data_IF_773461683802
#
_entry.id   IF_773461683802
#
_cell.length_a   1.000
_cell.length_b   1.000
_cell.length_c   1.000
_cell.angle_alpha   90.00
_cell.angle_beta   90.00
_cell.angle_gamma   90.00
#
_symmetry.space_group_name_H-M   'P 1'
#
loop_
_entity.id
_entity.type
_entity.pdbx_description
1 polymer ?
#
# COMPACT_ATOMS: atom_id res chain seq x y z
N UNK A 1 -52.78 24.02 -38.79
CA UNK A 1 -52.87 25.45 -38.36
C UNK A 1 -52.83 25.96 -37.22
N UNK A 2 -52.47 25.41 -35.99
CA UNK A 2 -52.45 25.60 -35.11
C UNK A 2 -51.41 25.32 -33.96
N UNK A 3 -50.07 25.50 -34.85
CA UNK A 3 -48.75 25.10 -34.63
C UNK A 3 -47.83 26.31 -35.12
N UNK A 4 -48.12 27.38 -34.43
CA UNK A 4 -47.99 28.67 -34.87
C UNK A 4 -47.65 29.96 -34.02
N UNK A 5 -48.46 29.29 -33.01
CA UNK A 5 -48.42 30.78 -32.19
C UNK A 5 -47.62 30.74 -30.45
N UNK A 6 -46.89 29.15 -30.37
CA UNK A 6 -45.76 29.06 -29.08
C UNK A 6 -44.54 29.35 -29.19
N UNK A 7 -44.44 29.96 -30.45
CA UNK A 7 -42.74 30.26 -30.92
C UNK A 7 -42.52 31.54 -31.04
N UNK A 8 -43.49 32.21 -30.51
CA UNK A 8 -43.23 33.76 -30.40
C UNK A 8 -43.98 34.58 -29.28
N UNK A 9 -43.42 34.10 -28.19
CA UNK A 9 -43.32 34.56 -27.01
C UNK A 9 -41.88 34.31 -26.22
N UNK A 10 -40.36 33.99 -26.59
CA UNK A 10 -39.51 34.07 -26.22
C UNK A 10 -38.32 35.10 -27.00
N UNK A 11 -39.20 36.22 -27.85
CA UNK A 11 -38.13 37.26 -27.86
C UNK A 11 -39.28 38.05 -27.61
N UNK A 12 -38.60 38.69 -26.45
CA UNK A 12 -38.67 40.23 -26.24
C UNK A 12 -38.80 40.59 -24.35
N UNK A 13 -37.80 39.89 -23.96
CA UNK A 13 -37.95 40.75 -22.84
C UNK A 13 -36.04 40.72 -22.52
N UNK A 14 -35.49 41.95 -22.91
CA UNK A 14 -33.96 42.30 -22.17
C UNK A 14 -33.99 42.82 -20.78
N UNK A 15 -33.14 41.85 -20.01
CA UNK A 15 -33.32 42.12 -18.59
C UNK A 15 -31.85 42.50 -18.75
N UNK A 16 -31.54 43.67 -18.66
CA UNK A 16 -29.96 44.67 -18.07
C UNK A 16 -29.64 44.21 -16.97
N UNK A 17 -29.05 43.21 -16.72
CA UNK A 17 -28.22 42.81 -14.91
C UNK A 17 -26.68 44.31 -15.05
N UNK A 18 -27.29 45.07 -14.10
CA UNK A 18 -26.03 46.12 -13.82
C UNK A 18 -25.68 45.29 -12.63
N UNK A 19 -24.27 44.59 -13.07
CA UNK A 19 -23.28 44.33 -12.03
C UNK A 19 -22.68 45.45 -11.31
N UNK A 20 -23.12 45.67 -10.02
CA UNK A 20 -22.45 46.50 -9.01
C UNK A 20 -21.28 45.50 -8.62
N UNK A 21 -20.21 46.38 -8.68
CA UNK A 21 -18.79 45.72 -8.40
C UNK A 21 -18.62 44.73 -7.09
N UNK A 22 -17.94 44.02 -6.73
CA UNK A 22 -17.85 43.29 -5.91
C UNK A 22 -16.33 42.84 -6.24
N UNK A 23 -15.37 43.77 -5.49
CA UNK A 23 -13.71 43.26 -6.04
C UNK A 23 -13.35 42.17 -5.53
N UNK A 24 -13.76 40.78 -5.77
CA UNK A 24 -13.21 40.07 -5.43
C UNK A 24 -11.51 39.69 -6.28
N UNK A 25 -10.39 40.24 -6.11
CA UNK A 25 -9.33 39.51 -6.98
C UNK A 25 -9.43 38.34 -6.83
N UNK A 26 -9.77 37.28 -7.57
CA UNK A 26 -9.05 36.01 -8.61
C UNK A 26 -8.49 37.13 -9.34
N UNK A 27 -6.93 36.38 -8.92
CA UNK A 27 -5.44 36.45 -9.84
C UNK A 27 -5.28 35.10 -10.42
N UNK A 28 -5.75 34.98 -11.97
CA UNK A 28 -6.03 34.33 -12.89
C UNK A 28 -4.25 33.59 -12.84
N UNK A 29 -4.43 32.39 -12.40
CA UNK A 29 -2.88 31.37 -12.26
C UNK A 29 -2.54 31.38 -13.55
N UNK A 30 -1.35 32.22 -13.47
CA UNK A 30 -0.27 33.05 -15.02
C UNK A 30 0.00 31.42 -14.97
N UNK A 31 -0.65 30.57 -16.64
CA UNK A 31 0.11 29.87 -17.11
C UNK A 31 0.94 29.87 -18.20
N UNK A 32 1.95 29.10 -17.48
CA UNK A 32 3.78 29.20 -17.94
C UNK A 32 3.83 29.24 -19.39
N UNK A 33 4.02 30.69 -19.78
CA UNK A 33 4.19 30.61 -21.50
C UNK A 33 5.48 29.83 -21.75
N UNK A 34 5.97 28.96 -21.10
CA UNK A 34 7.31 28.42 -21.67
C UNK A 34 7.05 26.61 -21.82
N UNK A 35 5.53 26.62 -21.25
CA UNK A 35 4.94 25.02 -21.75
C UNK A 35 4.74 24.26 -23.06
N UNK A 36 5.02 23.28 -23.61
CA UNK A 36 4.51 23.03 -25.17
C UNK A 36 3.59 23.62 -26.08
N UNK A 37 2.37 23.26 -24.71
CA UNK A 37 1.48 23.64 -25.03
C UNK A 37 1.38 24.89 -25.28
N UNK A 38 1.85 26.00 -24.42
CA UNK A 38 2.30 27.78 -24.97
C UNK A 38 2.88 27.99 -26.48
N UNK A 39 3.94 27.35 -26.41
CA UNK A 39 4.53 27.03 -27.58
C UNK A 39 3.75 26.66 -29.12
N UNK A 40 2.98 25.70 -29.24
CA UNK A 40 2.20 25.49 -29.94
C UNK A 40 1.27 26.40 -30.25
N UNK A 41 0.80 26.93 -28.97
CA UNK A 41 -0.66 27.90 -29.32
C UNK A 41 0.00 29.26 -29.73
N UNK A 42 1.37 29.31 -29.67
CA UNK A 42 1.73 30.80 -30.24
C UNK A 42 2.09 30.74 -31.40
N UNK A 43 2.95 29.46 -31.86
CA UNK A 43 3.22 28.98 -33.21
C UNK A 43 1.43 29.24 -34.20
N UNK A 44 0.53 28.68 -33.92
CA UNK A 44 -0.47 28.33 -34.25
C UNK A 44 -0.93 29.51 -34.23
N UNK A 45 -1.24 31.09 -33.51
CA UNK A 45 -1.53 31.81 -33.23
C UNK A 45 -0.82 32.82 -34.31
N UNK A 46 0.30 32.55 -34.90
CA UNK A 46 1.49 33.06 -35.82
C UNK A 46 1.25 33.01 -37.43
N UNK A 47 0.69 30.99 -37.44
CA UNK A 47 0.86 30.83 -38.58
C UNK A 47 -0.35 30.47 -39.46
N UNK A 48 -1.87 30.21 -38.20
CA UNK A 48 -2.58 29.73 -38.83
C UNK A 48 -3.52 31.23 -38.56
N UNK A 49 -3.87 31.74 -39.70
CA UNK A 49 -4.85 32.87 -39.50
C UNK A 49 -6.26 32.47 -40.06
N UNK A 50 -6.95 31.78 -39.71
CA UNK A 50 -8.51 31.55 -38.99
C UNK A 50 -9.33 31.52 -37.85
N UNK A 51 -10.14 31.81 -37.88
CA UNK A 51 -10.91 31.75 -36.49
C UNK A 51 -11.78 30.33 -35.78
N UNK A 52 -11.09 29.66 -36.76
CA UNK A 52 -11.84 27.99 -36.33
C UNK A 52 -11.24 27.56 -34.59
N UNK A 53 -11.70 27.23 -33.92
CA UNK A 53 -11.42 26.65 -32.67
C UNK A 53 -9.98 25.28 -33.08
N UNK A 54 -8.90 25.44 -31.90
CA UNK A 54 -7.99 25.22 -32.08
C UNK A 54 -8.01 23.67 -31.85
N UNK A 55 -7.45 22.56 -32.68
CA UNK A 55 -7.52 21.54 -32.78
C UNK A 55 -7.49 20.77 -31.00
N UNK A 56 -8.46 20.33 -30.35
CA UNK A 56 -8.61 19.88 -29.00
C UNK A 56 -7.20 18.93 -28.75
N UNK A 57 -7.15 17.38 -30.14
CA UNK A 57 -6.33 16.58 -29.94
C UNK A 57 -4.78 16.81 -30.10
N UNK A 58 -4.31 17.91 -30.78
CA UNK A 58 -3.09 18.65 -31.07
C UNK A 58 -2.32 19.10 -29.76
N UNK A 59 -3.47 19.62 -29.27
CA UNK A 59 -3.23 20.62 -27.62
C UNK A 59 -3.06 19.17 -26.75
N UNK A 60 -3.69 18.14 -26.55
CA UNK A 60 -3.67 17.12 -25.70
C UNK A 60 -2.34 16.31 -25.82
N UNK A 61 -2.29 16.11 -27.07
CA UNK A 61 -1.00 15.60 -27.51
C UNK A 61 0.46 15.96 -27.11
N UNK A 62 0.27 17.48 -27.27
CA UNK A 62 1.52 18.54 -26.87
C UNK A 62 1.59 18.88 -25.15
N UNK A 63 0.67 17.96 -24.75
CA UNK A 63 1.09 17.78 -22.89
C UNK A 63 1.81 16.64 -22.39
N UNK A 64 2.64 16.31 -23.34
CA UNK A 64 3.62 15.40 -22.32
C UNK A 64 4.62 16.13 -22.12
N UNK A 65 5.50 15.65 -21.04
CA UNK A 65 6.13 16.34 -20.53
C UNK A 65 7.37 16.75 -21.26
N UNK A 66 8.00 17.72 -21.51
CA UNK A 66 9.23 18.30 -22.32
C UNK A 66 10.64 17.11 -22.44
N UNK A 67 11.16 17.14 -23.34
CA UNK A 67 12.37 16.25 -23.19
C UNK A 67 13.19 16.65 -22.08
N UNK A 68 13.13 18.19 -21.89
CA UNK A 68 14.07 19.09 -20.75
C UNK A 68 13.34 18.85 -19.64
N UNK A 69 12.12 18.74 -19.53
CA UNK A 69 11.37 18.32 -17.86
C UNK A 69 10.80 16.29 -17.58
N UNK A 70 11.11 15.73 -18.56
CA UNK A 70 11.68 14.71 -18.57
C UNK A 70 13.23 14.01 -18.19
N UNK A 71 14.16 15.05 -18.81
CA UNK A 71 15.38 15.25 -18.63
C UNK A 71 15.48 15.55 -16.79
N UNK A 72 14.84 16.59 -16.66
CA UNK A 72 14.78 17.41 -15.35
C UNK A 72 14.28 16.59 -14.34
N UNK A 73 13.07 15.85 -14.64
CA UNK A 73 13.02 14.91 -13.59
C UNK A 73 13.64 13.33 -13.48
N UNK A 74 14.94 13.48 -14.58
CA UNK A 74 15.39 12.38 -14.34
C UNK A 74 16.85 12.89 -14.05
N UNK A 75 17.11 14.12 -13.74
CA UNK A 75 18.30 14.78 -13.16
C UNK A 75 17.83 15.21 -11.66
N UNK A 76 16.48 14.96 -11.13
CA UNK A 76 15.89 15.48 -9.94
C UNK A 76 16.36 14.19 -9.13
N UNK A 77 16.94 12.83 -9.75
CA UNK A 77 17.47 11.83 -9.12
C UNK A 77 18.65 12.02 -7.79
N UNK A 78 19.01 13.21 -7.88
CA UNK A 78 19.64 13.75 -6.64
C UNK A 78 19.02 14.20 -5.56
N UNK A 79 17.49 14.86 -5.23
CA UNK A 79 16.89 15.46 -4.68
C UNK A 79 15.38 14.82 -4.27
N UNK A 80 15.26 15.33 -3.16
CA UNK A 80 14.00 15.05 -2.58
C UNK A 80 12.59 15.85 -3.79
N UNK A 81 11.62 15.33 -3.46
CA UNK A 81 10.44 15.68 -4.72
C UNK A 81 9.35 15.85 -3.70
N UNK A 82 8.98 16.97 -3.84
CA UNK A 82 7.47 17.64 -3.36
C UNK A 82 6.29 18.32 -3.72
N UNK A 83 5.21 17.04 -4.46
CA UNK A 83 4.23 17.24 -5.38
C UNK A 83 3.28 18.10 -4.09
N UNK A 84 3.04 19.71 -4.32
CA UNK A 84 1.54 20.25 -3.37
C UNK A 84 0.71 19.59 -3.77
N UNK A 85 -0.08 19.63 -5.44
CA UNK A 85 -0.70 19.37 -5.83
C UNK A 85 -1.20 19.36 -7.07
N UNK A 86 -1.61 18.32 -7.72
CA UNK A 86 -1.74 17.57 -9.34
C UNK A 86 -2.88 16.87 -9.97
N UNK A 87 -3.26 16.84 -10.86
CA UNK A 87 -4.37 16.58 -11.23
C UNK A 87 -4.74 16.34 -12.48
N UNK A 88 -3.36 15.79 -13.20
CA UNK A 88 -3.48 15.02 -14.40
C UNK A 88 -3.73 13.64 -15.01
N UNK A 89 -4.10 13.39 -15.72
CA UNK A 89 -4.88 12.11 -15.93
C UNK A 89 -4.24 11.10 -17.23
N UNK A 90 -2.96 12.03 -17.15
CA UNK A 90 -1.61 11.02 -17.73
C UNK A 90 -0.24 10.64 -17.14
N UNK A 91 -0.37 10.54 -15.48
CA UNK A 91 0.28 10.84 -14.81
C UNK A 91 -0.01 9.14 -14.29
N UNK A 92 0.28 8.01 -14.72
CA UNK A 92 0.31 6.99 -14.67
C UNK A 92 1.55 6.24 -13.11
N UNK A 93 2.75 6.85 -13.49
CA UNK A 93 3.64 5.90 -12.21
C UNK A 93 4.28 6.95 -12.05
N UNK A 94 5.00 6.78 -10.63
CA UNK A 94 6.38 7.33 -10.23
C UNK A 94 6.88 6.67 -9.53
N UNK A 95 8.36 7.39 -8.99
CA UNK A 95 9.16 7.09 -8.11
C UNK A 95 9.76 5.37 -8.30
N UNK A 96 9.91 4.96 -9.72
CA UNK A 96 10.25 3.47 -9.61
C UNK A 96 12.00 3.32 -9.27
N UNK A 97 12.18 2.91 -8.53
CA UNK A 97 13.77 2.30 -8.46
C UNK A 97 14.65 2.99 -8.09
N UNK A 98 13.93 3.74 -7.52
CA UNK A 98 14.79 5.32 -6.71
C UNK A 98 16.07 4.66 -5.41
N UNK A 99 17.07 5.44 -5.07
CA UNK A 99 18.40 4.97 -4.02
C UNK A 99 18.16 6.81 -3.17
N UNK A 100 18.21 6.17 -1.88
CA UNK A 100 18.22 6.70 -0.69
C UNK A 100 16.88 8.45 -1.10
N UNK A 101 17.02 9.39 -0.18
CA UNK A 101 16.56 10.45 -0.12
C UNK A 101 15.17 10.17 -0.39
N UNK A 102 13.41 11.48 -0.25
CA UNK A 102 12.76 11.30 0.25
C UNK A 102 11.57 11.37 -0.50
N UNK A 103 10.48 11.35 -1.24
CA UNK A 103 9.38 12.33 -1.78
C UNK A 103 7.97 12.08 -1.02
N UNK A 104 7.51 13.25 -1.30
CA UNK A 104 6.53 13.48 -0.90
C UNK A 104 5.49 13.72 -1.71
N UNK A 105 4.15 13.66 -1.79
CA UNK A 105 2.95 13.69 -2.33
C UNK A 105 1.79 13.84 -1.47
N UNK A 106 1.06 15.54 -1.83
CA UNK A 106 0.07 16.09 -0.87
C UNK A 106 -1.36 15.61 -1.74
N UNK A 107 -1.85 16.49 -2.50
CA UNK A 107 -2.93 15.71 -2.79
C UNK A 107 -2.90 15.81 -4.76
N UNK A 108 -3.48 14.73 -4.63
CA UNK A 108 -4.08 14.02 -5.74
C UNK A 108 -5.24 14.44 -6.54
N UNK A 109 -5.67 15.09 -7.72
CA UNK A 109 -7.33 15.24 -7.95
C UNK A 109 -7.95 15.37 -6.95
N UNK A 110 -8.00 16.58 -6.14
CA UNK A 110 -8.65 16.63 -4.99
C UNK A 110 -9.85 18.02 -5.15
N UNK A 111 -11.36 17.26 -4.78
CA UNK A 111 -12.34 18.32 -5.01
C UNK A 111 -13.01 18.12 -6.17
N UNK A 112 -12.80 17.18 -7.40
CA UNK A 112 -13.11 17.15 -8.76
C UNK A 112 -14.44 16.24 -8.32
N UNK A 113 -15.21 16.80 -9.55
CA UNK A 113 -16.61 15.91 -9.71
C UNK A 113 -17.12 14.67 -10.53
N UNK A 114 -16.16 14.47 -11.15
CA UNK A 114 -15.51 13.20 -12.22
C UNK A 114 -14.21 13.03 -12.54
N UNK A 115 -14.11 12.14 -11.46
CA UNK A 115 -12.30 11.80 -11.46
C UNK A 115 -12.64 10.40 -12.45
N UNK A 116 -11.36 9.87 -13.45
CA UNK A 116 -11.18 8.75 -14.02
C UNK A 116 -9.58 8.81 -13.87
N UNK A 117 -9.37 8.13 -12.81
CA UNK A 117 -7.74 8.37 -12.75
C UNK A 117 -6.83 7.66 -13.70
N UNK A 118 -5.49 8.30 -13.92
CA UNK A 118 -4.31 7.66 -14.30
C UNK A 118 -3.00 7.22 -13.42
N UNK A 119 -3.20 7.55 -11.90
CA UNK A 119 -2.20 7.19 -11.64
C UNK A 119 -2.59 5.84 -10.22
N UNK A 120 -1.83 5.22 -11.06
CA UNK A 120 -2.17 3.59 -10.48
C UNK A 120 -0.68 3.17 -9.55
N UNK A 121 0.78 3.75 -9.55
CA UNK A 121 1.65 3.08 -9.09
C UNK A 121 2.77 4.50 -8.49
N UNK A 122 2.95 4.19 -7.28
CA UNK A 122 4.09 4.59 -6.46
C UNK A 122 5.30 4.50 -6.22
N UNK A 123 6.56 4.38 -6.08
CA UNK A 123 7.80 3.33 -5.12
C UNK A 123 7.97 1.99 -5.25
N UNK A 124 7.71 2.00 -6.80
CA UNK A 124 8.00 0.85 -6.80
C UNK A 124 9.73 0.23 -7.48
N UNK A 125 10.65 -0.62 -6.44
CA UNK A 125 11.60 -1.22 -6.73
C UNK A 125 12.48 0.02 -5.97
N UNK A 126 12.13 0.65 -5.11
CA UNK A 126 12.79 2.06 -4.56
C UNK A 126 13.99 1.26 -3.41
N UNK A 127 14.82 1.56 -3.22
CA UNK A 127 15.72 1.43 -2.11
C UNK A 127 16.19 2.36 -0.71
N UNK A 128 15.46 2.12 0.08
CA UNK A 128 15.85 3.23 1.19
C UNK A 128 15.45 5.01 1.08
N UNK A 129 14.66 4.31 0.38
CA UNK A 129 13.58 5.89 -0.52
C UNK A 129 12.70 6.05 0.55
N UNK A 130 12.49 7.07 1.18
CA UNK A 130 11.15 7.48 2.08
C UNK A 130 10.24 7.90 0.95
N UNK A 131 8.91 7.81 1.13
CA UNK A 131 7.71 7.99 0.36
C UNK A 131 6.44 8.51 1.35
N UNK A 132 6.08 9.29 0.74
CA UNK A 132 4.53 9.89 1.75
C UNK A 132 4.01 10.19 0.71
N UNK A 133 2.74 9.95 0.73
CA UNK A 133 1.50 10.31 0.07
C UNK A 133 0.20 10.63 0.95
N UNK A 134 0.01 11.59 1.10
CA UNK A 134 -1.41 12.49 1.91
C UNK A 134 -2.78 12.00 1.80
N UNK A 135 -2.95 12.41 0.62
CA UNK A 135 -4.31 12.59 0.17
C UNK A 135 -4.53 11.92 -1.55
N UNK A 136 -5.45 10.91 -1.69
CA UNK A 136 -5.59 10.75 -2.87
C UNK A 136 -7.07 10.65 -3.20
N UNK A 137 -7.60 12.01 -4.08
CA UNK A 137 -8.62 12.24 -4.89
C UNK A 137 -9.57 13.10 -3.57
N UNK A 138 -9.42 13.19 -2.29
CA UNK A 138 -9.98 14.03 -1.06
C UNK A 138 -11.13 14.57 -1.64
N UNK A 139 -12.39 15.00 -1.18
CA UNK A 139 -13.90 15.63 -1.24
C UNK A 139 -13.99 15.71 -3.03
N UNK A 140 -13.90 14.38 -3.43
CA UNK A 140 -14.30 14.29 -4.63
C UNK A 140 -16.22 14.05 -4.53
N UNK A 141 -16.51 14.17 -5.96
CA UNK A 141 -18.16 13.52 -5.89
C UNK A 141 -18.37 12.04 -6.45
N UNK A 142 -18.33 11.86 -7.70
CA UNK A 142 -17.88 10.53 -8.66
C UNK A 142 -16.75 10.20 -9.22
N UNK A 143 -15.75 9.11 -8.39
CA UNK A 143 -14.91 8.48 -8.35
C UNK A 143 -14.62 7.17 -8.67
N UNK A 144 -13.81 6.97 -9.90
CA UNK A 144 -13.74 5.91 -10.21
C UNK A 144 -12.17 5.83 -10.27
N UNK A 145 -11.75 5.48 -9.04
CA UNK A 145 -9.97 5.14 -8.99
C UNK A 145 -9.27 4.21 -8.64
N UNK A 146 -8.34 3.81 -9.05
CA UNK A 146 -7.92 2.18 -9.18
C UNK A 146 -6.14 2.81 -8.68
N UNK A 147 -5.76 2.45 -7.61
CA UNK A 147 -4.64 2.59 -7.47
C UNK A 147 -3.99 1.16 -7.40
N UNK A 148 -3.05 1.09 -7.96
CA UNK A 148 -2.43 -0.37 -8.31
C UNK A 148 -1.40 -1.16 -6.98
N UNK A 149 -0.49 -0.01 -7.30
CA UNK A 149 0.51 -0.24 -6.69
C UNK A 149 1.54 0.82 -5.29
N UNK A 150 1.90 0.60 -4.28
CA UNK A 150 2.29 1.65 -3.54
C UNK A 150 3.16 1.23 -2.29
N UNK A 151 5.04 1.26 -3.24
CA UNK A 151 5.98 0.78 -2.57
C UNK A 151 6.10 -1.22 -2.72
N UNK A 152 5.75 -1.33 -3.44
CA UNK A 152 6.00 -2.59 -4.62
C UNK A 152 7.63 -3.06 -4.55
N UNK A 153 7.88 -4.22 -4.13
CA UNK A 153 9.20 -4.71 -4.25
C UNK A 153 10.30 -3.76 -3.36
N UNK A 154 9.98 -3.07 -2.66
CA UNK A 154 10.93 -2.10 -2.24
C UNK A 154 12.18 -2.66 -0.99
N UNK A 155 13.46 -2.15 -0.75
CA UNK A 155 14.19 -2.93 0.37
C UNK A 155 14.70 -1.24 1.27
N UNK A 156 14.33 -1.40 2.54
CA UNK A 156 14.64 -0.13 3.38
C UNK A 156 13.99 0.88 3.27
N UNK A 157 14.06 2.30 3.92
CA UNK A 157 13.48 3.24 3.71
C UNK A 157 11.97 3.08 4.94
N UNK A 158 11.12 4.20 4.67
CA UNK A 158 9.63 4.16 4.86
C UNK A 158 8.66 4.40 3.80
N UNK A 159 7.35 4.49 4.25
CA UNK A 159 6.42 4.59 3.47
C UNK A 159 5.28 5.24 4.21
N UNK A 160 4.22 5.89 3.94
CA UNK A 160 3.69 6.39 4.37
C UNK A 160 2.21 6.86 3.21
N UNK A 161 1.03 6.22 3.19
CA UNK A 161 -0.24 6.75 2.79
C UNK A 161 -0.86 7.29 3.79
N UNK A 162 -1.38 8.57 3.51
CA UNK A 162 -2.58 8.97 5.16
C UNK A 162 -3.76 8.65 4.31
N UNK A 163 -4.39 9.14 2.88
CA UNK A 163 -5.58 9.27 2.76
C UNK A 163 -5.99 8.40 1.48
N UNK A 164 -6.99 8.06 1.77
CA UNK A 164 -7.10 7.07 0.58
C UNK A 164 -8.82 7.54 0.17
N UNK A 165 -9.32 8.75 -0.73
CA UNK A 165 -10.94 8.99 -0.64
C UNK A 165 -11.18 9.41 0.30
N UNK A 166 -11.33 10.24 0.96
CA UNK A 166 -11.85 10.72 2.35
C UNK A 166 -12.79 11.56 1.52
N UNK A 167 -14.21 11.50 2.32
CA UNK A 167 -15.19 12.39 1.90
C UNK A 167 -15.82 12.15 0.23
N UNK A 168 -15.95 11.14 -0.03
CA UNK A 168 -16.36 10.84 -1.49
C UNK A 168 -17.62 10.07 -1.30
N UNK A 169 -18.37 10.54 -2.20
CA UNK A 169 -20.05 10.69 -2.21
C UNK A 169 -20.44 9.43 -3.25
N UNK A 170 -19.37 9.16 -4.30
CA UNK A 170 -20.08 7.68 -5.40
C UNK A 170 -18.44 7.29 -5.96
N UNK A 171 -17.92 6.69 -4.55
CA UNK A 171 -16.56 5.69 -5.03
C UNK A 171 -16.99 4.70 -5.60
N UNK A 172 -15.75 4.16 -6.43
CA UNK A 172 -15.73 2.57 -6.94
C UNK A 172 -14.28 2.53 -6.62
N UNK A 173 -13.66 2.36 -5.32
CA UNK A 173 -12.52 2.35 -4.97
C UNK A 173 -11.77 0.84 -4.75
N UNK A 174 -10.45 0.66 -5.41
CA UNK A 174 -9.84 -0.36 -5.58
C UNK A 174 -8.10 0.23 -5.31
N UNK A 175 -7.84 -0.40 -4.29
CA UNK A 175 -6.40 -0.61 -4.06
C UNK A 175 -5.95 -2.18 -3.96
N UNK A 176 -5.17 -2.05 -4.89
CA UNK A 176 -4.58 -3.72 -5.37
C UNK A 176 -3.41 -4.00 -4.43
N UNK A 177 -2.56 -3.27 -4.13
CA UNK A 177 -1.30 -3.62 -3.10
C UNK A 177 -0.60 -2.46 -2.46
N UNK A 178 -0.32 -2.32 -1.21
CA UNK A 178 0.84 -1.46 -0.85
C UNK A 178 1.81 -2.19 -0.34
N UNK A 179 2.82 -2.79 -0.24
CA UNK A 179 3.87 -3.17 0.36
C UNK A 179 4.69 -4.18 0.07
N UNK A 180 3.45 -4.87 -1.11
CA UNK A 180 3.92 -6.50 -1.69
C UNK A 180 5.57 -6.66 -1.98
N UNK A 181 5.74 -7.72 -1.84
CA UNK A 181 7.21 -7.88 -1.93
C UNK A 181 8.84 -7.36 -1.53
N UNK A 182 8.05 -6.47 -0.72
CA UNK A 182 9.04 -5.68 0.09
C UNK A 182 9.99 -6.06 1.64
N UNK A 183 11.29 -5.43 1.14
CA UNK A 183 12.16 -6.23 2.67
C UNK A 183 12.38 -4.43 3.75
N UNK A 184 12.34 -5.15 4.94
CA UNK A 184 13.02 -4.70 5.82
C UNK A 184 12.29 -2.78 5.98
N UNK A 185 11.03 -2.57 5.73
CA UNK A 185 10.53 -1.32 5.20
C UNK A 185 9.50 -1.25 6.66
N UNK A 186 9.40 0.33 7.19
CA UNK A 186 8.14 0.69 8.34
C UNK A 186 7.45 1.34 7.02
N UNK A 187 6.16 0.95 7.33
CA UNK A 187 4.94 0.93 6.38
C UNK A 187 3.75 1.89 7.44
N UNK A 188 3.14 2.69 6.83
CA UNK A 188 2.26 3.47 7.57
C UNK A 188 0.78 3.87 6.63
N UNK A 189 -0.35 3.51 6.72
CA UNK A 189 -1.45 3.60 6.43
C UNK A 189 -2.69 4.12 7.31
N UNK A 190 -2.85 5.41 6.76
CA UNK A 190 -3.81 6.25 8.30
C UNK A 190 -5.32 5.89 7.52
N UNK A 191 -6.03 6.18 6.72
CA UNK A 191 -7.28 5.97 6.61
C UNK A 191 -7.47 5.61 4.90
N UNK A 192 -8.62 4.49 4.55
CA UNK A 192 -8.93 3.78 3.55
C UNK A 192 -10.59 4.36 3.35
N UNK A 193 -11.26 5.18 2.94
CA UNK A 193 -12.92 5.31 2.41
C UNK A 193 -13.21 6.04 3.56
N UNK A 194 -12.32 6.70 4.90
CA UNK A 194 -13.51 7.25 5.49
C UNK A 194 -13.95 8.37 5.44
N UNK A 195 -14.88 8.54 6.19
CA UNK A 195 -16.30 9.49 6.05
C UNK A 195 -16.94 9.66 4.41
N UNK A 196 -17.13 7.95 3.04
CA UNK A 196 -17.01 8.66 2.15
C UNK A 196 -18.37 7.69 2.32
N UNK A 197 -18.99 7.68 1.02
CA UNK A 197 -20.50 7.38 0.64
C UNK A 197 -20.41 6.68 -0.30
N UNK A 198 -21.28 5.54 -0.38
CA UNK A 198 -21.36 5.00 -2.05
C UNK A 198 -20.86 3.15 -2.12
N UNK A 199 -20.92 2.96 -3.36
CA UNK A 199 -20.66 2.16 -3.95
C UNK A 199 -19.21 0.90 -3.45
N UNK A 200 -19.15 -0.94 -4.04
CA UNK A 200 -18.28 -1.21 -3.13
C UNK A 200 -16.54 -0.56 -3.42
N UNK A 201 -15.92 -1.20 -2.20
CA UNK A 201 -14.68 -0.26 -2.20
C UNK A 201 -13.79 -1.62 -1.80
N UNK A 202 -12.42 -1.69 -2.22
CA UNK A 202 -11.63 -3.48 -2.33
C UNK A 202 -10.51 -3.43 -1.99
N UNK A 203 -9.58 -3.56 -1.01
CA UNK A 203 -8.53 -3.68 -0.85
C UNK A 203 -7.77 -4.70 -0.70
N UNK A 204 -7.30 -5.27 -2.16
CA UNK A 204 -6.31 -6.44 -1.87
C UNK A 204 -5.72 -6.98 -1.14
N UNK A 205 -4.47 -6.22 -0.38
CA UNK A 205 -3.50 -6.55 -0.08
C UNK A 205 -2.38 -5.88 0.49
N UNK A 206 -1.96 -6.08 1.67
CA UNK A 206 -1.26 -5.20 2.31
C UNK A 206 0.17 -6.39 2.85
N UNK A 207 1.41 -5.70 2.38
CA UNK A 207 2.42 -6.43 3.07
C UNK A 207 3.16 -8.31 2.42
N UNK A 208 1.83 -8.14 1.29
CA UNK A 208 2.25 -9.85 0.61
C UNK A 208 3.45 -9.51 0.39
N UNK A 209 3.77 -11.21 0.48
CA UNK A 209 5.11 -11.68 0.29
C UNK A 209 6.45 -10.93 0.91
N UNK A 210 5.81 -9.75 2.22
CA UNK A 210 6.90 -9.22 2.20
C UNK A 210 8.14 -9.53 3.09
N UNK A 211 9.10 -9.27 3.88
CA UNK A 211 10.09 -9.77 4.75
C UNK A 211 10.31 -8.42 5.65
N UNK A 212 10.61 -8.92 7.19
CA UNK A 212 10.57 -8.23 8.35
C UNK A 212 9.83 -6.42 7.48
N UNK A 213 8.62 -6.51 7.57
CA UNK A 213 8.37 -5.13 7.48
C UNK A 213 7.30 -4.97 9.12
N UNK A 214 7.57 -3.64 9.73
CA UNK A 214 6.67 -3.09 10.35
C UNK A 214 5.85 -2.53 9.77
N UNK A 215 4.63 -2.82 10.23
CA UNK A 215 3.31 -1.95 9.73
C UNK A 215 2.50 -1.37 10.23
N UNK A 216 1.78 -0.30 10.21
CA UNK A 216 0.90 0.52 10.92
C UNK A 216 -0.73 0.33 9.80
N UNK A 217 -2.10 -0.04 10.57
CA UNK A 217 -2.85 0.82 9.67
C UNK A 217 -3.85 1.06 10.67
N UNK A 218 -4.29 2.17 10.36
CA UNK A 218 -5.38 3.12 11.41
C UNK A 218 -6.47 2.99 11.26
N UNK A 219 -6.91 2.88 10.32
CA UNK A 219 -8.58 2.43 10.16
C UNK A 219 -9.11 2.46 8.61
N UNK A 220 -9.80 1.24 8.16
CA UNK A 220 -10.56 1.15 6.69
C UNK A 220 -12.20 1.56 7.35
N UNK A 221 -12.61 2.05 6.35
CA UNK A 221 -14.11 1.86 5.86
C UNK A 221 -14.82 3.15 7.65
N UNK A 222 -13.96 3.65 8.18
CA UNK A 222 -14.28 4.57 9.37
C UNK A 222 -15.37 5.70 9.29
N UNK A 223 -16.42 5.33 9.81
CA UNK A 223 -17.91 5.69 9.55
C UNK A 223 -18.14 6.58 8.20
N UNK A 224 -17.93 5.41 7.15
CA UNK A 224 -18.61 5.61 5.71
C UNK A 224 -19.75 5.02 5.47
N UNK A 225 -20.38 5.02 4.41
CA UNK A 225 -21.69 4.27 4.08
C UNK A 225 -21.58 3.50 2.81
N UNK A 226 -20.95 2.55 2.58
CA UNK A 226 -20.66 1.50 1.76
C UNK A 226 -22.19 0.84 1.59
N UNK A 227 -22.36 0.07 0.65
CA UNK A 227 -23.01 -1.16 0.20
C UNK A 227 -21.53 -2.07 0.63
N UNK A 228 -20.77 -2.22 0.29
CA UNK A 228 -19.96 -3.62 0.10
C UNK A 228 -18.49 -3.11 0.60
N UNK A 229 -17.74 -3.36 1.60
CA UNK A 229 -16.18 -2.93 1.59
C UNK A 229 -15.20 -3.97 1.97
N UNK A 230 -14.27 -4.60 1.16
CA UNK A 230 -13.49 -5.61 1.23
C UNK A 230 -12.29 -5.66 1.44
N UNK A 231 -11.45 -6.08 2.22
CA UNK A 231 -10.39 -6.34 2.32
C UNK A 231 -9.74 -7.59 2.12
N UNK A 232 -8.87 -7.85 1.53
CA UNK A 232 -8.35 -9.38 1.36
C UNK A 232 -7.19 -9.70 2.27
N UNK A 233 -6.30 -8.96 2.32
CA UNK A 233 -5.39 -9.65 2.76
C UNK A 233 -4.44 -8.54 3.87
N UNK A 234 -3.63 -9.16 4.95
CA UNK A 234 -2.88 -7.72 6.04
C UNK A 234 -1.82 -9.35 6.09
N UNK A 235 -0.56 -9.16 5.32
CA UNK A 235 0.95 -9.58 5.66
C UNK A 235 0.47 -11.45 5.25
N UNK A 236 -0.15 -11.43 4.18
CA UNK A 236 -0.34 -12.87 3.16
C UNK A 236 0.97 -13.30 2.93
N UNK A 237 1.54 -14.56 3.49
CA UNK A 237 2.76 -15.02 3.49
C UNK A 237 4.25 -14.30 3.35
N UNK A 238 3.87 -13.34 4.45
CA UNK A 238 4.98 -12.53 4.88
C UNK A 238 6.31 -13.55 5.92
N UNK A 239 7.60 -13.03 5.89
CA UNK A 239 8.31 -13.23 6.83
C UNK A 239 8.48 -12.53 8.10
N UNK A 240 8.36 -12.78 9.39
CA UNK A 240 8.65 -11.74 10.77
C UNK A 240 7.77 -10.95 10.66
N UNK A 241 6.92 -10.81 10.04
CA UNK A 241 5.94 -9.29 9.88
C UNK A 241 5.85 -8.70 11.58
N UNK A 242 5.77 -7.08 11.72
CA UNK A 242 5.53 -6.51 13.15
C UNK A 242 4.28 -6.12 12.53
N UNK A 243 3.13 -6.81 12.79
CA UNK A 243 1.88 -5.52 12.18
C UNK A 243 1.10 -4.85 13.70
N UNK A 244 0.16 -3.23 12.82
CA UNK A 244 -0.09 -2.63 14.37
C UNK A 244 -1.75 -2.67 12.80
N UNK A 245 -2.66 -2.88 13.89
CA UNK A 245 -3.74 -2.74 12.68
C UNK A 245 -4.86 -2.23 13.70
N UNK A 246 -5.40 -1.14 13.38
CA UNK A 246 -6.44 -0.65 14.73
C UNK A 246 -7.92 -0.83 14.47
N UNK A 247 -8.43 -0.85 13.50
CA UNK A 247 -9.53 -0.42 12.88
C UNK A 247 -9.99 -1.02 11.93
N UNK A 248 -11.43 -1.81 11.48
CA UNK A 248 -11.85 -2.48 10.09
C UNK A 248 -13.35 -1.55 10.96
N UNK A 249 -13.96 -0.82 10.04
CA UNK A 249 -15.36 -0.41 10.04
C UNK A 249 -15.51 0.17 11.02
N UNK A 250 -15.26 0.96 11.78
CA UNK A 250 -15.73 1.90 13.01
C UNK A 250 -16.35 2.63 13.36
N UNK A 251 -17.45 2.43 13.54
CA UNK A 251 -18.74 3.00 13.46
C UNK A 251 -19.31 3.34 11.89
N UNK A 252 -18.91 2.44 10.96
CA UNK A 252 -19.15 2.38 9.30
C UNK A 252 -21.01 1.85 9.50
N UNK A 253 -21.21 2.28 7.88
CA UNK A 253 -22.95 1.81 8.11
C UNK A 253 -22.60 0.97 6.44
N UNK A 254 -22.31 -0.23 6.80
CA UNK A 254 -21.81 -0.64 5.49
C UNK A 254 -22.81 -1.75 4.60
N UNK A 255 -23.34 -2.36 3.95
CA UNK A 255 -24.09 -3.48 3.62
C UNK A 255 -23.33 -4.57 3.95
N UNK A 256 -22.04 -4.78 3.73
CA UNK A 256 -21.33 -5.85 3.97
C UNK A 256 -20.00 -5.62 4.44
N UNK A 257 -19.45 -6.37 5.35
CA UNK A 257 -18.18 -5.98 5.47
C UNK A 257 -17.48 -7.66 5.48
N UNK A 258 -16.25 -7.52 4.78
CA UNK A 258 -15.07 -8.70 4.80
C UNK A 258 -13.84 -8.36 4.80
N UNK A 259 -13.57 -8.74 5.81
CA UNK A 259 -11.91 -9.16 5.94
C UNK A 259 -11.64 -10.75 5.90
N UNK A 260 -11.08 -10.71 4.31
CA UNK A 260 -10.68 -12.64 4.42
C UNK A 260 -9.46 -13.12 5.17
N UNK A 261 -8.52 -12.13 5.12
CA UNK A 261 -7.40 -12.75 5.81
C UNK A 261 -6.38 -11.94 6.93
N UNK A 262 -5.81 -12.03 8.00
CA UNK A 262 -4.54 -11.52 8.49
C UNK A 262 -3.48 -12.68 9.03
N UNK A 263 -2.20 -12.31 8.72
CA UNK A 263 -1.37 -13.22 8.70
C UNK A 263 -1.18 -14.36 7.70
N UNK A 264 -2.20 -14.86 7.19
CA UNK A 264 -2.74 -16.06 6.32
C UNK A 264 -1.11 -16.21 5.77
N UNK A 265 -0.56 -17.69 6.16
CA UNK A 265 0.77 -18.29 5.94
C UNK A 265 1.77 -17.58 6.25
N UNK A 266 1.30 -16.46 6.86
CA UNK A 266 3.26 -15.68 7.54
C UNK A 266 4.19 -16.58 8.50
N UNK A 267 5.65 -16.34 7.84
CA UNK A 267 6.50 -17.00 9.04
C UNK A 267 6.73 -16.36 9.74
N UNK A 268 6.21 -16.84 11.40
CA UNK A 268 6.93 -15.89 12.48
C UNK A 268 8.32 -16.39 13.08
N UNK A 269 9.17 -15.92 12.98
CA UNK A 269 10.36 -16.21 13.65
C UNK A 269 10.63 -16.44 15.08
N UNK A 270 10.08 -15.75 15.80
CA UNK A 270 10.16 -15.07 17.01
C UNK A 270 9.59 -15.94 18.27
N UNK A 271 10.58 -16.53 19.02
CA UNK A 271 9.97 -17.49 20.08
C UNK A 271 9.45 -16.14 21.11
N UNK A 272 10.36 -15.62 21.10
CA UNK A 272 10.21 -14.59 21.74
C UNK A 272 9.42 -13.29 21.64
N UNK A 273 8.55 -12.71 20.62
CA UNK A 273 8.25 -11.40 20.47
C UNK A 273 6.98 -11.66 20.51
N UNK A 274 6.47 -11.96 22.03
CA UNK A 274 4.90 -11.33 22.35
C UNK A 274 4.59 -10.01 22.56
N UNK A 275 3.67 -9.68 21.59
CA UNK A 275 3.14 -8.90 21.08
C UNK A 275 3.34 -8.24 19.73
N UNK A 276 4.37 -8.56 18.88
CA UNK A 276 4.73 -7.76 17.75
C UNK A 276 3.58 -7.37 16.56
N UNK A 277 2.64 -8.35 16.92
CA UNK A 277 1.45 -8.27 15.57
C UNK A 277 0.04 -8.17 16.71
N UNK A 278 -0.70 -6.94 16.36
CA UNK A 278 -1.71 -6.48 16.96
C UNK A 278 -2.95 -6.17 15.71
N UNK A 279 -4.29 -6.27 16.24
CA UNK A 279 -5.40 -6.34 16.04
C UNK A 279 -6.31 -5.63 16.65
N UNK A 280 -6.67 -4.78 16.54
CA UNK A 280 -7.49 -3.32 17.59
C UNK A 280 -8.62 -4.20 17.50
N UNK A 281 -9.70 -3.58 16.72
CA UNK A 281 -11.28 -3.84 16.46
C UNK A 281 -11.37 -4.53 15.13
N UNK A 282 -12.77 -5.19 15.02
CA UNK A 282 -13.52 -5.23 14.11
C UNK A 282 -15.06 -4.92 14.19
N UNK A 283 -15.58 -4.24 12.70
CA UNK A 283 -17.01 -3.92 12.93
C UNK A 283 -17.03 -3.38 14.41
N UNK A 284 -16.39 -2.79 14.99
CA UNK A 284 -16.94 -1.52 15.66
C UNK A 284 -17.72 -0.01 15.83
N UNK A 285 -18.88 -0.71 16.43
CA UNK A 285 -20.03 0.45 16.61
C UNK A 285 -20.77 0.70 15.11
N UNK A 286 -20.08 -0.89 14.38
CA UNK A 286 -20.96 -0.61 12.81
C UNK A 286 -22.22 -1.09 12.55
N UNK A 287 -23.04 -0.82 11.76
CA UNK A 287 -24.07 -1.03 11.39
C UNK A 287 -24.40 -1.60 10.27
N UNK A 288 -23.35 -2.67 9.97
CA UNK A 288 -23.40 -3.61 8.65
C UNK A 288 -24.53 -5.00 8.69
N UNK A 289 -25.13 -5.19 7.42
CA UNK A 289 -25.95 -6.30 7.68
C UNK A 289 -25.19 -7.59 8.22
N UNK A 290 -23.82 -7.84 7.58
CA UNK A 290 -23.00 -9.25 7.49
C UNK A 290 -21.51 -8.26 7.58
N UNK A 291 -21.10 -8.81 8.80
CA UNK A 291 -19.45 -8.88 9.09
C UNK A 291 -18.54 -9.84 9.52
N UNK A 292 -17.69 -10.13 8.50
CA UNK A 292 -17.06 -11.50 7.98
C UNK A 292 -15.65 -11.64 8.20
N UNK A 293 -14.99 -12.23 9.11
CA UNK A 293 -13.34 -12.44 8.79
C UNK A 293 -13.77 -13.96 8.96
N UNK A 294 -12.76 -14.31 7.60
CA UNK A 294 -12.45 -15.41 7.27
C UNK A 294 -11.36 -16.32 7.91
N UNK A 295 -10.30 -15.56 7.84
CA UNK A 295 -8.89 -16.18 8.90
C UNK A 295 -8.21 -15.50 9.73
N UNK A 296 -7.64 -15.58 10.87
CA UNK A 296 -7.19 -14.65 11.64
C UNK A 296 -6.09 -15.52 12.11
N UNK A 297 -4.67 -15.56 11.45
CA UNK A 297 -3.08 -16.11 12.36
C UNK A 297 -3.21 -17.54 11.90
N UNK A 298 -3.61 -17.86 11.01
CA UNK A 298 -3.62 -19.16 10.14
C UNK A 298 -1.77 -19.07 9.68
N UNK A 299 -0.65 -18.87 10.59
CA UNK A 299 0.54 -18.81 10.41
C UNK A 299 1.38 -20.03 9.83
N UNK A 300 2.12 -20.16 9.57
CA UNK A 300 2.91 -21.40 9.58
C UNK A 300 3.81 -21.49 10.43
N UNK A 301 4.14 -20.63 11.58
CA UNK A 301 4.56 -20.75 12.89
C UNK A 301 3.95 -20.21 13.71
N UNK A 302 3.52 -20.77 15.17
CA UNK A 302 2.89 -20.18 16.38
C UNK A 302 3.60 -18.75 17.12
N UNK A 303 3.15 -18.11 16.29
CA UNK A 303 2.96 -16.29 16.88
C UNK A 303 2.41 -15.99 17.95
N UNK A 304 2.41 -15.01 18.44
CA UNK A 304 2.05 -14.27 19.52
C UNK A 304 1.21 -12.95 19.17
N UNK A 305 -0.38 -13.31 18.45
CA UNK A 305 -1.08 -11.98 17.98
C UNK A 305 -1.65 -11.88 19.48
N UNK A 306 -2.24 -10.56 19.30
CA UNK A 306 -3.24 -9.19 20.21
C UNK A 306 -4.40 -9.05 19.31
N UNK A 307 -5.49 -10.10 19.70
CA UNK A 307 -6.96 -9.35 18.97
C UNK A 307 -7.60 -9.01 19.93
N UNK A 308 -7.72 -7.55 20.28
CA UNK A 308 -8.43 -7.07 21.39
C UNK A 308 -10.08 -7.26 21.40
N UNK A 309 -10.85 -6.98 19.94
CA UNK A 309 -12.37 -7.36 20.18
C UNK A 309 -12.47 -7.25 18.63
N UNK A 310 -14.28 -7.19 18.55
CA UNK A 310 -14.74 -7.54 17.46
C UNK A 310 -16.70 -7.27 17.94
N UNK A 311 -17.14 -5.90 16.87
CA UNK A 311 -19.06 -6.13 16.97
C UNK A 311 -19.01 -5.69 18.19
N UNK A 312 -18.22 -4.94 19.02
CA UNK A 312 -18.38 -3.97 19.88
C UNK A 312 -19.58 -3.11 19.75
N UNK A 313 -20.33 -2.91 20.37
CA UNK A 313 -21.55 -1.30 20.10
C UNK A 313 -22.43 -1.73 18.52
N UNK A 314 -22.63 -2.99 18.18
CA UNK A 314 -23.17 -3.25 16.76
C UNK A 314 -24.52 -3.38 17.60
N UNK A 315 -25.70 -3.11 17.10
CA UNK A 315 -26.80 -4.00 17.62
C UNK A 315 -27.42 -4.42 16.37
N UNK A 316 -27.94 -6.12 16.76
CA UNK A 316 -28.62 -6.77 15.86
C UNK A 316 -27.74 -7.34 14.32
N UNK A 317 -26.45 -7.47 14.47
CA UNK A 317 -25.79 -7.83 12.95
C UNK A 317 -24.76 -9.38 13.33
N UNK A 318 -24.91 -10.33 12.64
CA UNK A 318 -23.79 -11.79 12.61
C UNK A 318 -22.47 -11.53 12.11
N UNK A 319 -21.64 -11.12 13.34
CA UNK A 319 -20.25 -11.57 13.18
C UNK A 319 -19.91 -13.16 12.93
N UNK A 320 -19.24 -13.23 11.62
CA UNK A 320 -18.73 -14.55 11.60
C UNK A 320 -17.24 -14.60 11.01
N UNK A 321 -16.93 -15.50 12.06
CA UNK A 321 -15.81 -16.59 11.94
C UNK A 321 -15.51 -17.36 11.85
N UNK A 322 -14.90 -17.55 10.00
CA UNK A 322 -14.35 -19.17 9.45
C UNK A 322 -13.31 -19.45 10.53
N UNK A 323 -11.95 -19.14 10.77
CA UNK A 323 -10.96 -19.29 11.26
C UNK A 323 -10.04 -18.63 12.10
N UNK A 324 -9.49 -18.79 13.60
CA UNK A 324 -8.53 -18.07 14.11
C UNK A 324 -7.70 -18.81 14.65
N UNK A 325 -6.58 -18.30 14.71
CA UNK A 325 -4.93 -19.21 15.16
C UNK A 325 -5.19 -19.04 17.06
N UNK A 326 -3.77 -19.79 17.37
CA UNK A 326 -3.64 -20.30 18.79
C UNK A 326 -3.23 -18.70 19.46
N UNK A 327 -3.89 -18.80 21.13
CA UNK A 327 -3.08 -18.05 21.76
C UNK A 327 -3.79 -16.59 21.51
N UNK A 328 -4.74 -16.32 20.61
CA UNK A 328 -5.26 -15.14 20.48
C UNK A 328 -6.65 -14.73 22.10
N UNK A 329 -6.54 -13.70 22.33
CA UNK A 329 -6.99 -13.31 23.63
C UNK A 329 -8.24 -11.89 22.79
N UNK A 330 -8.94 -11.86 23.29
CA UNK A 330 -10.56 -11.34 22.76
C UNK A 330 -10.98 -10.45 24.60
N UNK A 331 -10.45 -9.11 24.80
CA UNK A 331 -11.07 -8.83 25.55
C UNK A 331 -12.30 -7.63 25.43
N UNK A 332 -12.64 -7.30 24.76
CA UNK A 332 -13.91 -6.57 24.15
C UNK A 332 -14.78 -7.33 22.71
N UNK A 333 -16.13 -7.62 23.02
CA UNK A 333 -16.80 -7.84 21.51
C UNK A 333 -18.10 -7.99 22.40
N UNK A 334 -19.69 -7.94 21.16
CA UNK A 334 -20.70 -7.95 21.26
C UNK A 334 -21.40 -9.69 21.90
N UNK A 335 -22.39 -9.39 23.15
CA UNK A 335 -22.17 -10.80 23.27
C UNK A 335 -23.28 -11.20 23.15
N UNK A 336 -23.77 -10.79 21.73
CA UNK A 336 -25.10 -11.41 20.97
C UNK A 336 -24.55 -11.47 19.57
N UNK A 337 -25.37 -12.52 19.08
CA UNK A 337 -25.40 -13.15 17.53
C UNK A 337 -24.52 -13.39 16.85
N UNK A 338 -23.21 -13.76 17.25
CA UNK A 338 -21.42 -14.78 16.88
C UNK A 338 -22.05 -15.68 16.61
N UNK A 339 -21.14 -16.45 15.20
CA UNK A 339 -21.24 -17.59 14.90
C UNK A 339 -19.98 -17.47 14.52
N UNK A 340 -19.02 -18.93 14.73
CA UNK A 340 -17.81 -19.12 15.10
C UNK A 340 -17.92 -20.91 14.37
N UNK A 341 -17.31 -20.82 12.57
CA UNK A 341 -17.59 -22.03 12.29
C UNK A 341 -16.40 -22.93 12.53
N UNK A 342 -15.29 -22.36 12.69
CA UNK A 342 -13.82 -23.38 12.91
C UNK A 342 -13.26 -23.05 13.74
N UNK A 343 -12.57 -23.99 14.87
CA UNK A 343 -11.02 -23.27 15.37
C UNK A 343 -10.22 -24.22 14.75
N UNK A 344 -9.17 -23.62 14.21
CA UNK A 344 -8.08 -24.90 13.91
C UNK A 344 -6.48 -24.02 14.72
N UNK A 345 -6.18 -25.16 15.18
CA UNK A 345 -4.94 -25.40 16.08
C UNK A 345 -4.25 -25.39 14.79
N UNK A 346 -3.76 -24.65 13.90
CA UNK A 346 -3.08 -24.30 12.48
C UNK A 346 -1.59 -23.74 12.76
N UNK A 347 -0.99 -24.40 13.56
CA UNK A 347 0.64 -23.90 13.20
C UNK A 347 0.32 -25.66 12.24
N UNK A 348 0.79 -25.40 10.90
CA UNK A 348 0.96 -26.57 10.16
C UNK A 348 2.05 -27.52 10.72
N UNK A 349 1.69 -28.08 11.81
CA UNK A 349 2.23 -29.59 12.56
C UNK A 349 2.70 -30.03 11.42
N UNK A 350 4.11 -30.65 10.99
CA UNK A 350 4.15 -31.96 10.00
C UNK A 350 3.76 -32.38 9.88
N UNK A 351 2.03 -33.02 9.27
CA UNK A 351 1.52 -33.85 8.89
C UNK A 351 0.81 -34.43 10.27
N UNK A 352 -0.73 -33.63 10.18
CA UNK A 352 -1.78 -34.26 10.50
C UNK A 352 -2.51 -35.68 9.34
N UNK A 353 -1.61 -36.80 10.41
CA UNK A 353 -2.25 -38.05 9.91
C UNK A 353 -3.11 -38.50 11.19
N UNK A 354 -4.53 -38.80 11.16
CA UNK A 354 -5.64 -39.00 12.03
C UNK A 354 -4.77 -39.74 12.99
N UNK A 355 -4.89 -39.17 14.25
CA UNK A 355 -5.36 -40.54 15.59
C UNK A 355 -4.88 -41.25 16.18
N UNK A 356 -3.45 -41.23 16.46
CA UNK A 356 -3.01 -41.99 17.84
C UNK A 356 -1.89 -41.38 18.30
N UNK A 357 -1.89 -41.26 19.56
CA UNK A 357 -0.88 -40.86 20.30
C UNK A 357 0.71 -41.01 19.93
N UNK A 358 1.47 -39.88 19.15
CA UNK A 358 2.77 -39.94 18.69
C UNK A 358 3.46 -39.44 19.47
N UNK A 359 4.15 -40.97 19.39
CA UNK A 359 5.82 -41.13 19.96
C UNK A 359 6.55 -39.98 19.08
N UNK A 360 7.41 -38.50 19.86
CA UNK A 360 7.60 -37.67 18.94
C UNK A 360 9.20 -37.63 18.18
N UNK A 361 8.74 -38.58 17.45
CA UNK A 361 10.11 -39.12 16.36
C UNK A 361 10.78 -37.62 16.07
N UNK A 362 11.70 -37.09 16.11
CA UNK A 362 12.68 -36.11 15.46
C UNK A 362 13.03 -36.81 14.37
N UNK A 363 12.86 -35.83 13.39
CA UNK A 363 13.38 -36.45 11.84
C UNK A 363 14.85 -36.56 11.77
N UNK A 364 15.20 -37.99 11.69
CA UNK A 364 17.24 -38.14 11.27
C UNK A 364 17.51 -37.01 10.78
N UNK A 365 18.67 -36.64 11.27
CA UNK A 365 19.34 -35.36 10.30
C UNK A 365 19.56 -34.24 11.44
N UNK A 366 17.82 -34.02 11.68
CA UNK A 366 17.75 -32.35 12.54
C UNK A 366 18.59 -32.34 13.60
N UNK A 367 18.93 -32.87 14.26
CA UNK A 367 20.25 -32.65 15.61
C UNK A 367 21.08 -34.25 15.20
N UNK A 368 22.24 -33.80 15.55
CA UNK A 368 23.57 -34.68 15.72
C UNK A 368 24.42 -34.36 16.62
N UNK A 369 25.17 -35.56 17.47
CA UNK A 369 26.15 -35.28 18.45
C UNK A 369 27.01 -34.30 17.73
N UNK A 370 27.97 -33.66 18.59
CA UNK A 370 29.48 -33.05 17.97
C UNK A 370 30.08 -34.10 17.75
N UNK A 371 30.31 -34.91 18.33
CA UNK A 371 31.19 -35.99 18.31
C UNK A 371 31.21 -36.69 17.15
N UNK A 372 29.44 -36.79 16.37
CA UNK A 372 29.96 -37.37 15.07
C UNK A 372 30.28 -36.60 13.77
N UNK A 373 31.10 -35.86 14.03
CA UNK A 373 31.42 -34.93 13.25
C UNK A 373 32.95 -35.48 13.12
N UNK A 374 33.26 -36.32 12.80
CA UNK A 374 34.54 -37.62 12.12
C UNK A 374 34.35 -37.39 10.68
N UNK A 375 35.78 -37.48 10.25
CA UNK A 375 36.35 -37.75 8.94
C UNK A 375 35.87 -39.37 8.25
N UNK A 376 34.86 -39.50 7.19
CA UNK A 376 33.93 -40.66 6.73
C UNK A 376 33.02 -41.26 7.63
N UNK A 377 32.61 -40.14 8.38
CA UNK A 377 30.91 -40.52 9.26
C UNK A 377 29.90 -39.96 8.49
N UNK A 378 29.34 -40.87 7.30
CA UNK A 378 27.81 -40.79 6.85
C UNK A 378 26.75 -39.98 7.93
N UNK A 379 26.42 -38.77 7.50
CA UNK A 379 25.55 -38.19 8.69
C UNK A 379 24.11 -38.13 7.62
N UNK A 380 23.19 -38.53 8.23
CA UNK A 380 21.46 -38.12 7.73
C UNK A 380 21.18 -36.56 7.45
N UNK A 381 21.31 -36.21 6.43
CA UNK A 381 20.90 -34.75 6.31
C UNK A 381 19.76 -34.64 6.18
N UNK A 382 18.89 -33.74 7.01
CA UNK A 382 17.38 -33.52 6.47
C UNK A 382 17.42 -33.12 4.95
N UNK A 383 15.69 -32.55 5.16
CA UNK A 383 15.19 -32.19 3.37
C UNK A 383 15.59 -31.03 3.86
N UNK A 384 16.63 -30.24 3.04
CA UNK A 384 16.45 -28.86 3.72
C UNK A 384 16.36 -28.11 2.31
N UNK A 385 15.32 -28.55 1.36
CA UNK A 385 14.63 -28.06 0.65
C UNK A 385 13.54 -27.01 1.36
N UNK A 386 14.06 -25.59 0.34
CA UNK A 386 12.79 -24.54 1.01
C UNK A 386 11.84 -24.67 0.62
N UNK A 387 10.65 -25.22 1.45
CA UNK A 387 9.46 -25.07 1.03
C UNK A 387 9.05 -24.24 1.39
N UNK A 388 9.39 -22.98 1.66
CA UNK A 388 8.98 -21.56 1.94
C UNK A 388 8.61 -21.32 -0.04
N UNK A 389 7.54 -20.74 0.38
CA UNK A 389 7.04 -19.78 -1.11
C UNK A 389 8.52 -18.48 -1.44
N UNK A 390 8.03 -18.48 -2.89
CA UNK A 390 9.52 -17.47 -3.24
C UNK A 390 9.20 -16.05 -2.59
N UNK A 391 10.33 -15.43 -1.95
CA UNK A 391 10.43 -14.78 -1.13
C UNK A 391 11.32 -13.53 -2.29
N UNK A 392 10.64 -12.43 -1.78
CA UNK A 392 11.41 -11.01 -2.90
C UNK A 392 12.85 -11.00 -2.13
N UNK A 393 13.70 -11.20 -3.20
CA UNK A 393 15.68 -10.79 -2.90
C UNK A 393 15.29 -9.28 -3.50
N UNK A 394 16.15 -8.76 -3.18
CA UNK A 394 16.88 -7.28 -3.87
C UNK A 394 16.83 -7.07 -5.75
N UNK A 395 15.48 -6.89 -6.25
CA UNK A 395 16.11 -6.99 -7.94
C UNK A 395 17.57 -6.53 -8.42
N UNK A 396 18.01 -7.65 -9.45
CA UNK A 396 19.16 -7.40 -10.17
C UNK A 396 19.23 -6.09 -10.39
N UNK A 397 18.17 -5.58 -11.17
CA UNK A 397 18.22 -3.90 -11.31
C UNK A 397 18.59 -2.70 -10.26
N UNK A 398 18.02 -3.08 -9.56
CA UNK A 398 18.51 -2.32 -8.11
C UNK A 398 19.72 -2.55 -7.53
N UNK A 399 20.17 -3.75 -7.05
CA UNK A 399 21.59 -4.18 -6.39
C UNK A 399 22.68 -3.84 -7.30
N UNK A 400 22.15 -3.88 -8.76
CA UNK A 400 23.41 -3.41 -9.84
C UNK A 400 24.12 -1.90 -9.11
N UNK A 401 23.06 -0.78 -8.89
CA UNK A 401 23.59 0.37 -8.45
C UNK A 401 23.80 0.90 -7.51
N UNK A 402 23.56 -0.06 -5.80
CA UNK A 402 24.33 0.01 -5.28
C UNK A 402 25.69 0.30 -5.16
N UNK A 403 26.48 1.43 -4.33
CA UNK A 403 27.72 1.35 -4.30
C UNK A 403 28.22 0.50 -3.74
N UNK A 404 27.90 -1.02 -3.66
CA UNK A 404 28.94 -2.07 -2.69
C UNK A 404 30.86 -2.11 -2.72
N UNK A 405 30.98 -0.94 -2.01
CA UNK A 405 32.20 -0.50 -1.56
C UNK A 405 32.60 0.17 0.17
N UNK A 406 33.85 -0.22 0.37
CA UNK A 406 34.34 -0.01 1.66
C UNK A 406 34.31 1.52 0.85
N UNK A 407 34.65 2.43 0.14
CA UNK A 407 35.36 3.09 -0.19
C UNK A 407 34.62 4.03 -0.46
N UNK A 408 33.24 3.64 -0.75
CA UNK A 408 31.99 4.56 -0.78
C UNK A 408 30.42 3.40 0.49
N UNK A 409 31.08 3.39 1.34
CA UNK A 409 30.52 2.96 2.82
C UNK A 409 29.63 4.32 3.04
N UNK A 410 29.91 5.12 2.84
CA UNK A 410 29.16 6.18 3.31
C UNK A 410 28.10 6.59 2.76
N UNK A 411 28.04 6.07 1.35
CA UNK A 411 26.86 6.45 0.47
C UNK A 411 26.00 5.41 0.54
N UNK A 412 26.25 4.73 0.88
CA UNK A 412 25.45 3.39 1.69
C UNK A 412 24.45 3.69 3.04
N UNK A 413 25.55 4.23 3.85
CA UNK A 413 25.08 4.93 5.18
C UNK A 413 23.89 5.78 4.89
N UNK A 414 24.06 6.68 3.61
CA UNK A 414 23.09 7.18 3.55
C UNK A 414 21.68 7.18 3.19
N UNK A 415 21.99 5.87 1.37
CA UNK A 415 20.66 5.15 1.08
C UNK A 415 20.28 4.74 2.53
N UNK A 416 20.55 4.24 3.00
CA UNK A 416 19.87 3.07 4.08
C UNK A 416 19.83 4.03 5.18
N UNK A 417 19.81 5.09 5.29
CA UNK A 417 19.53 6.04 6.85
C UNK A 417 20.24 5.81 8.42
N UNK A 418 21.34 5.33 7.86
CA UNK A 418 22.07 4.60 8.90
C UNK A 418 22.61 5.29 9.79
N UNK A 419 22.02 5.43 11.29
CA UNK A 419 22.89 6.44 12.59
C UNK A 419 23.94 5.65 12.49
N UNK A 420 24.79 6.82 12.67
CA UNK A 420 26.37 6.70 13.20
C UNK A 420 26.63 5.70 14.74
N UNK A 421 27.15 5.26 14.73
CA UNK A 421 27.48 4.00 15.60
C UNK A 421 26.48 2.61 15.91
N UNK A 422 25.34 2.80 15.11
CA UNK A 422 24.48 1.75 14.92
C UNK A 422 24.63 0.65 15.28
N UNK A 423 23.68 -0.24 15.18
CA UNK A 423 23.87 -1.79 14.65
C UNK A 423 23.86 -1.99 13.79
N UNK A 424 23.22 -1.10 12.50
CA UNK A 424 22.71 -1.29 11.30
C UNK A 424 23.83 -1.19 10.53
N UNK A 425 24.63 0.33 10.86
CA UNK A 425 26.01 0.68 10.31
C UNK A 425 26.95 -0.52 10.54
N UNK A 426 27.19 -1.27 11.85
CA UNK A 426 28.56 -2.13 11.61
C UNK A 426 27.97 -2.74 10.65
N UNK A 427 26.56 -3.60 10.85
CA UNK A 427 26.41 -4.69 9.88
C UNK A 427 26.56 -4.19 8.45
N UNK A 428 26.39 -3.37 7.82
CA UNK A 428 26.61 -2.66 6.58
C UNK A 428 28.19 -2.52 6.36
N UNK A 429 28.91 -2.20 7.17
CA UNK A 429 30.42 -2.32 7.11
C UNK A 429 30.69 -3.73 6.96
N UNK A 430 30.31 -4.79 8.03
CA UNK A 430 30.64 -5.86 7.91
C UNK A 430 30.69 -7.09 7.01
N UNK A 431 29.28 -6.56 6.48
CA UNK A 431 28.50 -6.73 5.25
C UNK A 431 29.73 -6.68 3.88
N UNK A 432 30.14 -5.22 3.93
CA UNK A 432 30.51 -5.17 2.85
C UNK A 432 32.16 -5.26 2.79
N UNK A 433 32.60 -5.27 3.84
CA UNK A 433 33.85 -6.37 4.13
C UNK A 433 34.10 -7.43 3.71
N UNK A 434 33.24 -8.11 4.19
CA UNK A 434 32.80 -9.69 3.53
C UNK A 434 33.01 -10.59 2.28
N UNK A 435 32.20 -8.66 1.53
CA UNK A 435 32.09 -9.27 -0.01
C UNK A 435 33.51 -8.75 -0.36
N UNK A 436 34.26 -7.73 -0.36
CA UNK A 436 35.39 -7.21 -0.64
C UNK A 436 36.36 -8.12 0.37
N UNK A 437 36.47 -9.08 0.83
CA UNK A 437 37.29 -10.41 1.45
C UNK A 437 38.02 -11.27 0.27
N UNK A 438 39.29 -11.43 0.17
CA UNK A 438 39.41 -12.76 -0.65
C UNK A 438 38.28 -13.84 -0.32
N UNK A 439 37.95 -14.59 -0.79
CA UNK A 439 37.41 -15.76 -1.02
C UNK A 439 38.43 -16.96 -0.38
N UNK A 440 38.06 -17.64 0.61
CA UNK A 440 38.08 -18.88 1.39
C UNK A 440 38.85 -19.79 0.76
N UNK A 441 39.63 -20.39 0.89
CA UNK A 441 39.84 -21.84 0.22
C UNK A 441 38.60 -22.53 -0.01
N UNK A 442 38.11 -22.92 -1.43
CA UNK A 442 36.99 -23.77 -1.77
C UNK A 442 36.13 -22.65 -1.58
N UNK A 443 35.52 -21.41 -1.17
CA UNK A 443 34.78 -20.60 -1.72
C UNK A 443 34.62 -19.76 -2.99
N UNK A 444 33.63 -19.89 -3.52
CA UNK A 444 33.27 -19.08 -5.04
C UNK A 444 32.22 -17.41 -4.82
N UNK A 445 32.91 -17.14 -4.93
CA UNK A 445 32.06 -15.32 -5.05
C UNK A 445 31.78 -14.88 -6.19
#
# INVERSE_FOLDING_TARGET
>A
MFILFFFFLLLSINVTFSEQGEKTVFKPIEKNPFTPKASVIRYWNQQIQNNLPKPSFLLSKASPLSAIDSAMLTQLHDKDVNFASYSDKNFTNYGNSLLGGADTFKNYSQGENVVADSFRRYGRGSVGHDEKFTNYEPESNVVDGSFTTYGTSTTGGTSEFKKYDQFVNVPNLRFASYGSDSNARNQAFTSYGKNSNGLPTEFTSYGKSSNVIGSTFTGYGEQGNGATETFTSYAFNSNNPQNNFASYGDGDNAGTEDFTSYRDQANDSSYIATGDDNFQSYGKNANAEEVNFANYGKSFNQGTDTFKGYGKGNANHEVGFKIYGVNTTFKDYSPTDITFSKYTNSCPDSLTQSGKAVNRWVEPGKFFHESMLKQGTVMPMPDISDKMPKRSFLPRTISSKLPFSMKRVAELKQIFHTSSHSSMERFIEDTVQECERKPSPDESK
#
